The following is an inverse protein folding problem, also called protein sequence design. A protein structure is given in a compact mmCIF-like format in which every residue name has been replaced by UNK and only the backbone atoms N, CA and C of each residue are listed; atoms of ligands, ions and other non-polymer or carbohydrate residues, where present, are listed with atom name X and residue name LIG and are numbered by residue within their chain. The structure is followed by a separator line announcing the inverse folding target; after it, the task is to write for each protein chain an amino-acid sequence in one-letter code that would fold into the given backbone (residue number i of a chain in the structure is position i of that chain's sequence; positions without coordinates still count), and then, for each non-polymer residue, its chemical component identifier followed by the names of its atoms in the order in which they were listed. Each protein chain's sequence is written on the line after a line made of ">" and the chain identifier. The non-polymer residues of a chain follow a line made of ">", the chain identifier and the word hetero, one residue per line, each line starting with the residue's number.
data_IF_669684206814
#
_entry.id   IF_669684206814
#
_cell.length_a   1.000
_cell.length_b   1.000
_cell.length_c   1.000
_cell.angle_alpha   90.00
_cell.angle_beta   90.00
_cell.angle_gamma   90.00
#
_symmetry.space_group_name_H-M   'P 1'
#
loop_
_entity.id
_entity.type
_entity.pdbx_description
1 polymer ?
#
# COMPACT_ATOMS: atom_id res chain seq x y z
N UNK A 1 -12.96 19.41 13.49
CA UNK A 1 -12.04 18.90 13.02
C UNK A 1 -10.70 20.08 13.74
N UNK A 2 -9.45 19.46 14.21
CA UNK A 2 -8.82 20.37 14.50
C UNK A 2 -7.44 20.65 13.93
N UNK A 3 -7.56 22.00 12.90
CA UNK A 3 -6.27 22.18 12.15
C UNK A 3 -5.24 22.36 12.93
N UNK A 4 -4.03 22.02 12.68
CA UNK A 4 -3.13 22.30 13.12
C UNK A 4 -2.25 22.62 11.81
N UNK A 5 -1.62 24.39 12.39
CA UNK A 5 -0.86 25.20 11.37
C UNK A 5 0.56 25.59 11.66
N UNK A 6 1.42 24.83 11.08
CA UNK A 6 2.59 25.15 11.28
C UNK A 6 3.84 26.58 10.25
N UNK A 7 4.32 27.68 10.70
CA UNK A 7 5.08 28.30 10.04
C UNK A 7 5.95 28.59 10.66
N UNK A 8 7.39 28.19 9.44
CA UNK A 8 8.53 28.96 9.90
C UNK A 8 9.09 30.04 8.75
N UNK A 9 9.28 31.16 9.69
CA UNK A 9 9.44 32.87 9.33
C UNK A 9 11.35 32.60 9.92
N UNK A 10 12.04 32.96 8.87
CA UNK A 10 12.83 34.26 9.16
C UNK A 10 12.90 35.66 8.94
N UNK A 11 12.89 36.15 10.24
CA UNK A 11 12.35 37.51 10.50
C UNK A 11 13.17 38.70 11.13
N UNK A 12 13.13 39.60 10.06
CA UNK A 12 13.92 40.81 10.80
C UNK A 12 13.20 41.50 12.22
N UNK A 13 12.05 41.05 12.62
CA UNK A 13 11.10 41.01 13.58
C UNK A 13 10.83 40.19 14.39
N UNK A 14 10.78 40.47 15.78
CA UNK A 14 10.01 39.68 16.57
C UNK A 14 9.07 39.51 16.41
N UNK A 15 8.47 38.44 17.52
CA UNK A 15 6.37 38.13 17.37
C UNK A 15 6.21 39.45 18.22
N UNK A 16 6.27 40.25 19.05
CA UNK A 16 5.47 41.50 19.46
C UNK A 16 6.00 42.44 18.38
N UNK A 17 6.52 42.52 16.99
CA UNK A 17 6.98 43.64 15.98
C UNK A 17 8.22 44.28 16.16
N UNK A 18 8.71 44.35 17.39
CA UNK A 18 9.82 44.63 17.34
C UNK A 18 11.26 43.77 16.34
N UNK A 19 12.26 44.97 16.46
CA UNK A 19 13.68 44.81 15.66
C UNK A 19 14.15 43.18 16.26
N UNK A 20 14.42 41.97 15.64
CA UNK A 20 15.29 41.19 16.37
C UNK A 20 17.03 42.16 16.46
N UNK A 21 17.48 42.04 17.84
CA UNK A 21 18.60 42.41 18.00
C UNK A 21 19.73 41.70 17.69
N UNK A 22 19.61 40.27 17.41
CA UNK A 22 20.27 39.40 17.09
C UNK A 22 20.54 39.18 15.08
N UNK A 23 19.42 39.87 14.56
CA UNK A 23 19.04 39.26 13.03
C UNK A 23 20.94 39.98 12.77
N UNK A 24 21.17 39.03 11.04
CA UNK A 24 22.21 39.51 10.95
C UNK A 24 21.88 39.32 8.97
N UNK A 25 22.37 39.72 8.16
CA UNK A 25 21.80 40.07 7.03
C UNK A 25 23.26 39.10 6.60
N UNK A 26 22.52 38.61 5.33
CA UNK A 26 23.69 37.37 4.83
C UNK A 26 22.93 35.82 4.33
N UNK A 27 23.61 34.87 3.37
CA UNK A 27 22.86 33.70 3.01
C UNK A 27 22.47 32.98 4.31
N UNK A 28 20.85 32.73 3.89
CA UNK A 28 20.50 31.78 5.35
C UNK A 28 19.97 30.78 4.35
N UNK A 29 20.39 29.49 4.47
CA UNK A 29 20.21 28.23 4.72
C UNK A 29 19.18 27.46 6.03
N UNK A 30 17.68 26.54 5.56
CA UNK A 30 17.04 25.78 6.62
C UNK A 30 16.97 24.62 6.11
N UNK A 31 17.68 23.27 5.78
CA UNK A 31 17.39 22.32 5.35
C UNK A 31 16.95 21.56 6.61
N UNK A 32 15.29 21.25 5.73
CA UNK A 32 14.03 20.53 6.41
C UNK A 32 14.49 19.23 6.22
N UNK A 33 14.46 18.19 6.93
CA UNK A 33 14.74 16.63 6.49
C UNK A 33 13.31 16.26 6.86
N UNK A 34 12.68 16.61 7.49
CA UNK A 34 10.73 16.07 7.96
C UNK A 34 10.17 17.16 8.65
N UNK A 35 8.80 17.04 8.13
CA UNK A 35 7.49 17.64 9.21
C UNK A 35 6.79 16.71 8.96
N UNK A 36 6.30 16.24 10.42
CA UNK A 36 4.78 15.65 10.84
C UNK A 36 4.31 16.27 12.40
N UNK A 37 3.00 15.92 12.46
CA UNK A 37 2.21 16.43 13.02
C UNK A 37 2.88 14.98 13.94
N UNK A 38 2.02 15.46 15.19
CA UNK A 38 2.28 14.27 16.47
C UNK A 38 1.02 13.43 16.21
N UNK A 39 1.33 12.21 15.58
CA UNK A 39 0.76 10.84 15.07
C UNK A 39 0.81 10.31 16.81
N UNK A 40 -0.42 10.27 17.50
CA UNK A 40 -0.90 8.97 18.32
C UNK A 40 -0.32 7.56 17.97
N UNK A 41 0.74 7.20 19.09
CA UNK A 41 0.91 5.60 19.13
C UNK A 41 0.07 4.49 19.93
N UNK A 42 -0.15 3.34 18.90
CA UNK A 42 0.31 2.65 17.88
C UNK A 42 0.03 3.54 16.51
N UNK A 43 1.09 3.74 15.59
CA UNK A 43 0.95 4.03 14.36
C UNK A 43 0.00 3.13 13.48
N UNK A 44 -1.05 3.78 12.96
CA UNK A 44 -1.99 2.81 12.24
C UNK A 44 -2.27 4.08 10.79
N UNK A 45 -2.32 3.24 9.76
CA UNK A 45 -2.19 3.56 8.26
C UNK A 45 -3.86 4.91 7.93
N UNK A 46 -2.99 5.64 7.67
CA UNK A 46 -3.78 7.29 7.53
C UNK A 46 -4.21 6.95 5.93
N UNK A 47 -3.59 5.90 5.01
CA UNK A 47 -4.31 5.89 3.70
C UNK A 47 -4.06 4.08 3.51
N UNK A 48 -4.75 3.93 2.70
CA UNK A 48 -5.38 2.46 2.63
C UNK A 48 -4.84 2.66 0.71
N UNK A 49 -4.41 2.03 -0.15
CA UNK A 49 -4.67 1.83 -1.56
C UNK A 49 -5.06 0.56 -1.75
N UNK A 50 -6.13 0.48 -2.48
CA UNK A 50 -6.66 -0.85 -3.11
C UNK A 50 -5.46 -0.98 -4.75
N UNK A 51 -4.59 -1.12 -4.62
CA UNK A 51 -3.49 -1.59 -6.35
C UNK A 51 -4.50 -3.04 -6.66
N UNK A 52 -3.32 -3.69 -7.45
CA UNK A 52 -3.55 -4.93 -8.03
C UNK A 52 -2.43 -6.13 -7.28
N UNK A 53 -2.70 -7.31 -7.48
CA UNK A 53 -1.93 -8.23 -7.67
C UNK A 53 -1.18 -8.23 -9.03
N UNK A 54 -0.12 -8.51 -9.63
CA UNK A 54 0.72 -8.81 -10.37
C UNK A 54 0.92 -7.12 -11.17
N UNK A 55 1.03 -6.18 -10.27
CA UNK A 55 1.76 -4.75 -10.59
C UNK A 55 3.25 -4.72 -10.43
N UNK A 56 4.12 -5.61 -10.33
CA UNK A 56 5.33 -5.56 -10.54
C UNK A 56 5.84 -6.61 -11.70
N UNK A 57 4.99 -7.88 -12.39
CA UNK A 57 4.87 -8.82 -13.38
C UNK A 57 5.54 -8.42 -14.63
N UNK A 58 4.74 -7.32 -15.29
CA UNK A 58 5.09 -7.30 -16.56
C UNK A 58 6.40 -6.86 -17.01
N UNK A 59 7.14 -6.41 -16.24
CA UNK A 59 8.59 -6.44 -16.28
C UNK A 59 9.42 -7.36 -15.61
N UNK A 60 8.89 -7.70 -15.01
CA UNK A 60 9.55 -9.40 -14.21
C UNK A 60 10.44 -10.13 -15.15
N UNK A 61 12.21 -10.04 -15.12
CA UNK A 61 12.75 -11.05 -16.11
C UNK A 61 12.31 -12.14 -15.45
N UNK A 62 12.35 -13.15 -16.54
CA UNK A 62 12.30 -14.82 -16.75
C UNK A 62 10.63 -15.00 -16.60
N UNK A 63 10.28 -13.84 -15.89
CA UNK A 63 8.42 -14.50 -16.34
C UNK A 63 8.18 -14.76 -17.62
N UNK A 64 7.61 -16.08 -17.53
CA UNK A 64 6.21 -16.62 -18.42
C UNK A 64 5.15 -15.72 -18.53
N UNK A 65 5.08 -14.67 -19.54
CA UNK A 65 3.90 -14.14 -19.76
C UNK A 65 3.02 -15.10 -19.98
N UNK A 66 3.00 -16.04 -20.83
CA UNK A 66 1.85 -16.59 -21.25
C UNK A 66 1.11 -17.53 -20.60
N UNK A 67 1.33 -17.55 -19.19
CA UNK A 67 0.67 -18.14 -17.75
C UNK A 67 0.42 -17.22 -17.26
N UNK A 68 0.62 -15.86 -17.35
CA UNK A 68 -0.10 -15.16 -16.57
C UNK A 68 -1.69 -14.61 -16.39
N UNK A 69 -1.98 -13.72 -15.39
CA UNK A 69 -3.37 -13.48 -15.70
C UNK A 69 -3.47 -12.51 -16.85
N UNK A 70 -4.41 -12.60 -17.75
CA UNK A 70 -4.94 -11.39 -19.03
C UNK A 70 -4.15 -9.88 -18.09
N UNK A 71 -4.73 -9.30 -17.25
CA UNK A 71 -3.96 -8.12 -17.03
C UNK A 71 -2.83 -7.58 -17.08
N UNK A 72 -1.59 -9.07 -16.32
CA UNK A 72 -0.48 -8.73 -16.88
C UNK A 72 0.21 -9.16 -17.90
N UNK A 73 -0.61 -9.83 -18.47
CA UNK A 73 -0.19 -10.17 -20.09
C UNK A 73 -0.80 -9.05 -21.25
N UNK A 74 -1.67 -8.30 -21.24
CA UNK A 74 -2.46 -7.19 -22.00
C UNK A 74 -2.06 -5.74 -21.00
N UNK A 75 -1.01 -6.07 -20.39
CA UNK A 75 -1.39 -4.80 -19.46
C UNK A 75 -0.58 -4.09 -20.71
N UNK A 76 0.08 -3.55 -21.86
CA UNK A 76 0.00 -2.44 -23.01
C UNK A 76 -1.24 -2.07 -23.40
N UNK A 77 -1.98 -3.57 -24.04
CA UNK A 77 -3.45 -3.09 -24.64
C UNK A 77 -4.49 -2.74 -23.55
N UNK A 78 -4.27 -2.50 -22.25
CA UNK A 78 -5.06 -1.97 -21.16
C UNK A 78 -4.38 -0.90 -20.90
N UNK A 79 -3.65 -0.35 -21.57
CA UNK A 79 -3.03 1.20 -21.33
C UNK A 79 -2.60 1.04 -20.15
N UNK A 80 -1.65 0.27 -19.64
CA UNK A 80 -0.41 0.29 -19.01
C UNK A 80 -1.45 -0.11 -17.66
N UNK A 81 -2.35 -0.04 -17.24
CA UNK A 81 -3.24 0.56 -16.11
C UNK A 81 -2.07 -0.47 -14.97
N UNK A 82 -1.67 -1.69 -14.74
CA UNK A 82 -0.80 -2.09 -14.19
C UNK A 82 0.58 -1.02 -13.35
N UNK A 83 1.29 -0.55 -14.70
CA UNK A 83 2.20 -0.09 -14.80
C UNK A 83 2.21 1.26 -13.89
N UNK A 84 0.78 2.24 -13.97
CA UNK A 84 0.49 3.32 -13.25
C UNK A 84 -0.34 2.94 -11.44
N UNK A 85 -0.83 1.40 -12.02
CA UNK A 85 -1.36 0.71 -10.30
C UNK A 85 0.36 1.15 -9.64
N UNK A 86 1.68 0.58 -9.85
CA UNK A 86 2.68 0.46 -9.57
C UNK A 86 3.40 1.89 -8.86
N UNK A 87 2.92 2.79 -10.27
CA UNK A 87 3.78 4.40 -9.68
C UNK A 87 2.71 4.69 -8.85
N UNK A 88 1.79 4.20 -8.97
CA UNK A 88 0.76 5.00 -7.44
C UNK A 88 1.02 4.67 -6.70
N UNK A 89 1.53 3.34 -6.47
CA UNK A 89 2.22 2.43 -5.22
C UNK A 89 3.32 3.66 -4.70
N UNK A 90 4.00 3.47 -5.61
CA UNK A 90 5.66 4.07 -5.28
C UNK A 90 5.27 5.66 -4.96
N UNK A 91 4.44 6.45 -5.32
CA UNK A 91 4.25 7.65 -4.90
C UNK A 91 3.85 7.85 -3.44
N UNK A 92 2.93 6.55 -2.90
CA UNK A 92 2.38 6.91 -1.30
C UNK A 92 3.81 6.32 -0.46
N UNK A 93 4.46 5.12 -0.79
CA UNK A 93 5.25 4.96 -0.12
C UNK A 93 6.55 6.20 0.23
N UNK A 94 6.72 7.04 -1.05
CA UNK A 94 7.49 8.09 -0.84
C UNK A 94 6.94 9.27 -0.36
N UNK A 95 5.89 9.62 0.04
CA UNK A 95 5.50 10.74 0.43
C UNK A 95 5.09 10.27 1.87
N UNK A 96 5.72 9.73 2.88
CA UNK A 96 5.97 9.47 4.15
C UNK A 96 4.43 9.46 5.16
N UNK A 97 3.69 9.37 4.44
CA UNK A 97 2.02 9.20 4.87
C UNK A 97 1.90 7.25 5.25
N UNK A 98 1.97 7.25 6.69
CA UNK A 98 1.56 5.85 7.05
C UNK A 98 0.92 5.34 6.45
N UNK A 99 1.10 4.10 5.79
CA UNK A 99 0.18 3.94 4.31
C UNK A 99 0.07 2.07 4.53
N UNK A 100 -1.15 1.43 3.79
CA UNK A 100 -1.14 -0.05 3.64
C UNK A 100 -1.50 -0.44 2.42
N UNK A 101 -0.87 -1.14 1.63
CA UNK A 101 -1.17 -1.58 0.11
C UNK A 101 -1.57 -2.40 0.03
N UNK A 102 -2.90 -2.87 -0.56
CA UNK A 102 -3.67 -3.94 -0.79
C UNK A 102 -3.56 -4.36 -2.01
N UNK A 103 -3.15 -5.15 -2.55
CA UNK A 103 -2.98 -6.01 -4.15
C UNK A 103 -3.87 -6.98 -3.79
N UNK A 104 -5.13 -6.93 -4.64
CA UNK A 104 -6.20 -7.58 -4.69
C UNK A 104 -5.76 -9.02 -5.54
N UNK A 105 -5.81 -9.91 -5.56
CA UNK A 105 -6.28 -11.08 -6.91
C UNK A 105 -7.40 -10.64 -7.76
N UNK A 106 -7.85 -11.47 -8.65
CA UNK A 106 -8.61 -11.17 -9.53
C UNK A 106 -10.08 -11.25 -8.41
N UNK A 107 -11.06 -10.19 -9.05
CA UNK A 107 -11.71 -9.66 -8.18
C UNK A 107 -13.54 -10.07 -8.10
N UNK A 108 -14.33 -10.96 -7.46
CA UNK A 108 -15.37 -11.61 -7.83
C UNK A 108 -16.71 -10.53 -6.71
N UNK A 109 -17.58 -11.01 -7.40
CA UNK A 109 -19.04 -10.84 -6.72
C UNK A 109 -19.57 -11.81 -5.66
N UNK A 110 -18.84 -12.60 -5.57
CA UNK A 110 -19.03 -13.70 -4.71
C UNK A 110 -19.14 -13.14 -3.10
N UNK A 111 -19.64 -13.62 -2.04
CA UNK A 111 -19.71 -13.08 -0.46
C UNK A 111 -18.35 -13.13 -0.13
N UNK A 112 -18.12 -12.84 1.24
CA UNK A 112 -17.23 -12.54 1.91
C UNK A 112 -16.94 -14.00 2.89
N UNK A 113 -16.05 -14.29 2.87
CA UNK A 113 -16.24 -15.67 4.46
C UNK A 113 -15.43 -16.55 4.31
N UNK A 114 -14.47 -16.60 2.80
CA UNK A 114 -13.51 -17.75 2.45
C UNK A 114 -12.72 -17.44 3.04
N UNK A 115 -11.72 -18.81 3.09
CA UNK A 115 -10.13 -18.17 4.01
C UNK A 115 -9.35 -17.67 2.98
N UNK A 116 -8.37 -16.93 3.67
CA UNK A 116 -7.24 -16.29 3.07
C UNK A 116 -5.83 -16.13 3.11
N UNK A 117 -5.40 -16.43 1.79
CA UNK A 117 -3.68 -16.19 1.69
C UNK A 117 -3.62 -15.02 1.20
N UNK A 118 -2.24 -14.33 2.53
CA UNK A 118 -1.94 -12.76 1.91
C UNK A 118 -0.24 -13.89 2.00
N UNK A 119 0.49 -12.86 1.12
CA UNK A 119 1.82 -13.32 0.22
C UNK A 119 2.21 -11.89 -0.22
N UNK A 120 3.39 -12.07 -0.28
CA UNK A 120 4.56 -10.49 -0.59
C UNK A 120 5.63 -10.88 -1.97
N UNK A 121 5.68 -9.70 -2.54
CA UNK A 121 6.32 -10.13 -3.29
C UNK A 121 6.18 -9.88 -5.03
N UNK A 122 4.73 -10.48 -5.21
CA UNK A 122 3.72 -10.09 -6.44
C UNK A 122 4.12 -11.73 -6.94
N UNK A 123 3.58 -12.87 -6.11
CA UNK A 123 3.63 -14.47 -6.55
C UNK A 123 2.68 -15.03 -6.57
N UNK A 124 1.25 -14.46 -6.50
CA UNK A 124 0.41 -15.35 -6.09
C UNK A 124 -1.06 -15.09 -7.25
N UNK A 125 -1.73 -15.87 -7.73
CA UNK A 125 -2.38 -15.25 -8.29
C UNK A 125 -3.84 -16.02 -7.47
N UNK A 126 -5.04 -16.04 -8.25
CA UNK A 126 -6.24 -16.81 -7.67
C UNK A 126 -7.43 -15.25 -8.20
N UNK A 127 -8.52 -15.48 -6.83
CA UNK A 127 -10.10 -14.58 -6.57
C UNK A 127 -10.20 -13.96 -5.17
N UNK A 128 -10.80 -13.35 -5.49
CA UNK A 128 -11.26 -12.47 -4.00
C UNK A 128 -12.78 -11.75 -4.34
N UNK A 129 -13.20 -12.45 -3.21
CA UNK A 129 -14.77 -11.32 -3.03
C UNK A 129 -14.37 -9.63 -2.62
N UNK A 130 -15.09 -8.82 -3.32
CA UNK A 130 -15.01 -7.44 -3.24
C UNK A 130 -15.49 -7.01 -2.18
N UNK A 131 -16.32 -7.89 -1.91
CA UNK A 131 -17.09 -7.86 0.21
C UNK A 131 -15.99 -7.65 1.11
N UNK A 132 -14.82 -8.62 0.48
CA UNK A 132 -14.00 -9.38 1.30
C UNK A 132 -12.85 -8.11 1.48
N UNK A 133 -12.09 -7.71 0.71
CA UNK A 133 -11.21 -6.90 0.22
C UNK A 133 -11.67 -5.25 0.83
N UNK A 134 -12.68 -4.89 0.65
CA UNK A 134 -13.64 -3.71 1.58
C UNK A 134 -13.47 -3.93 3.23
N UNK A 135 -14.29 -5.05 3.47
CA UNK A 135 -14.09 -5.53 5.33
C UNK A 135 -12.75 -5.54 5.57
N UNK A 136 -11.33 -5.53 4.86
CA UNK A 136 -9.46 -6.30 5.01
C UNK A 136 -9.50 -4.30 5.51
N UNK A 137 -10.13 -3.56 3.98
CA UNK A 137 -9.38 -2.35 4.27
C UNK A 137 -9.96 -1.29 5.24
N UNK A 138 -11.04 -1.72 5.70
CA UNK A 138 -11.45 -1.12 6.98
C UNK A 138 -11.09 -1.53 8.20
N UNK A 139 -10.22 -2.91 8.42
CA UNK A 139 -9.94 -3.13 9.35
C UNK A 139 -8.27 -2.79 9.56
N UNK A 140 -7.93 -2.72 8.30
CA UNK A 140 -6.35 -1.99 8.02
C UNK A 140 -6.14 -0.53 8.54
N UNK A 141 -7.13 0.21 9.06
CA UNK A 141 -7.31 1.57 9.10
C UNK A 141 -6.77 1.73 10.67
N UNK A 142 -7.56 0.38 11.36
CA UNK A 142 -7.75 0.75 12.64
C UNK A 142 -6.48 -0.54 13.48
N UNK A 143 -5.40 -1.32 12.11
CA UNK A 143 -4.57 -2.10 12.79
C UNK A 143 -2.82 -1.34 12.72
N UNK A 144 -2.28 -1.07 13.66
CA UNK A 144 -1.02 -0.95 13.54
C UNK A 144 0.14 -2.09 12.59
N UNK A 145 -0.40 -3.37 12.65
CA UNK A 145 0.29 -4.58 12.42
C UNK A 145 0.49 -3.97 10.50
N UNK A 146 -0.94 -3.20 9.85
CA UNK A 146 -1.06 -3.28 8.76
C UNK A 146 -0.14 -2.16 8.58
N UNK A 147 0.31 -1.56 9.20
CA UNK A 147 1.48 0.00 8.59
C UNK A 147 2.44 -0.16 7.72
N UNK A 148 2.77 0.48 6.78
CA UNK A 148 3.61 0.00 5.92
C UNK A 148 3.90 -1.16 5.20
N UNK A 149 2.92 -1.91 5.12
CA UNK A 149 2.75 -2.93 4.31
C UNK A 149 2.05 -2.89 3.04
N UNK A 150 2.68 -3.75 2.02
CA UNK A 150 2.14 -4.15 1.00
C UNK A 150 1.86 -5.63 0.74
N UNK A 151 0.98 -6.23 0.61
CA UNK A 151 0.62 -7.91 0.32
C UNK A 151 -0.33 -7.99 -0.81
N UNK A 152 -0.17 -9.10 -1.46
CA UNK A 152 -1.31 -9.57 -2.51
C UNK A 152 -2.01 -10.56 -1.03
N UNK A 153 -3.46 -10.34 -1.88
CA UNK A 153 -4.30 -11.14 -0.88
C UNK A 153 -5.37 -12.25 -2.33
N UNK A 154 -5.49 -13.45 -1.95
CA UNK A 154 -6.64 -14.30 -2.32
C UNK A 154 -7.29 -14.77 -1.65
N UNK A 155 -8.44 -15.21 -1.87
CA UNK A 155 -9.39 -16.75 -1.46
C UNK A 155 -8.81 -17.99 -1.38
N UNK A 156 -8.30 -18.66 -0.81
CA UNK A 156 -8.30 -20.24 -1.11
C UNK A 156 -9.21 -21.00 -1.77
N UNK A 157 -10.02 -20.72 -2.09
CA UNK A 157 -11.06 -21.19 -3.26
C UNK A 157 -10.35 -21.42 -4.79
N UNK A 158 -10.53 -22.04 -5.23
CA UNK A 158 -9.93 -22.27 -6.60
C UNK A 158 -10.85 -21.16 -7.47
N UNK A 159 -10.05 -20.76 -8.74
CA UNK A 159 -11.04 -19.25 -9.42
C UNK A 159 -11.95 -20.47 -10.05
N UNK A 160 -11.89 -21.87 -10.30
CA UNK A 160 -13.21 -22.48 -11.16
C UNK A 160 -14.00 -23.20 -10.17
N UNK A 161 -14.34 -22.51 -8.95
CA UNK A 161 -15.37 -23.19 -8.57
C UNK A 161 -16.01 -21.77 -7.42
N UNK A 162 -17.16 -21.77 -7.53
CA UNK A 162 -17.82 -20.76 -6.69
C UNK A 162 -17.84 -20.55 -5.19
N UNK A 163 -17.87 -19.53 -4.43
CA UNK A 163 -17.73 -19.46 -3.19
C UNK A 163 -18.88 -19.06 -2.57
N UNK A 164 -19.81 -19.83 -1.81
CA UNK A 164 -21.22 -19.66 -1.19
C UNK A 164 -21.19 -19.68 0.35
N UNK A 165 -22.40 -18.90 0.87
CA UNK A 165 -21.88 -18.78 2.42
C UNK A 165 -23.41 -19.53 2.76
N UNK A 166 -23.89 -20.56 3.67
CA UNK A 166 -24.48 -21.36 4.77
C UNK A 166 -25.36 -20.16 5.13
N UNK A 167 -26.52 -20.32 4.92
CA UNK A 167 -27.55 -19.24 6.02
C UNK A 167 -27.56 -19.94 7.30
N UNK A 168 -27.26 -21.00 7.65
CA UNK A 168 -27.56 -21.93 8.89
C UNK A 168 -26.28 -21.69 9.91
N UNK A 169 -25.14 -21.55 9.19
CA UNK A 169 -23.81 -21.55 9.45
C UNK A 169 -22.86 -20.15 8.97
N UNK A 170 -23.16 -19.06 9.09
CA UNK A 170 -22.44 -18.20 8.14
C UNK A 170 -20.65 -18.16 8.77
N UNK A 171 -19.81 -17.76 8.19
CA UNK A 171 -18.70 -17.70 8.77
C UNK A 171 -18.36 -16.11 9.46
N UNK A 172 -17.41 -17.20 10.16
CA UNK A 172 -17.37 -16.05 11.53
C UNK A 172 -16.46 -15.08 11.01
N UNK A 173 -16.73 -13.81 12.06
CA UNK A 173 -15.43 -12.36 11.17
C UNK A 173 -14.28 -12.74 11.46
N UNK A 174 -13.57 -12.22 10.36
CA UNK A 174 -12.09 -12.72 10.25
C UNK A 174 -11.04 -11.25 11.52
N UNK A 175 -10.36 -11.87 12.39
CA UNK A 175 -9.41 -10.75 12.57
C UNK A 175 -8.13 -10.85 11.62
N UNK A 176 -8.19 -9.66 11.17
CA UNK A 176 -7.36 -9.64 10.02
C UNK A 176 -5.50 -9.45 10.50
N UNK A 177 -5.91 -8.94 12.14
CA UNK A 177 -4.31 -8.74 12.31
C UNK A 177 -2.97 -9.91 12.43
N UNK A 178 -4.05 -11.33 12.77
CA UNK A 178 -3.30 -12.69 12.48
C UNK A 178 -2.55 -12.40 10.93
N UNK A 179 -3.26 -12.02 10.28
CA UNK A 179 -2.32 -12.02 8.73
C UNK A 179 -1.54 -10.48 8.53
N UNK A 180 -1.88 -9.51 9.15
CA UNK A 180 -0.86 -8.55 8.99
C UNK A 180 0.20 -9.03 10.11
N UNK A 181 0.21 -9.36 10.78
CA UNK A 181 1.35 -9.56 12.00
C UNK A 181 2.46 -10.45 10.53
N UNK A 182 2.16 -11.09 10.21
CA UNK A 182 3.33 -12.49 9.40
C UNK A 182 3.90 -11.26 8.47
N UNK A 183 3.48 -10.08 7.60
CA UNK A 183 3.91 -9.40 7.09
C UNK A 183 4.82 -8.33 7.14
N UNK A 184 5.56 -8.23 5.99
CA UNK A 184 7.36 -7.43 6.53
C UNK A 184 6.89 -5.95 5.88
N UNK A 185 7.83 -5.24 6.07
CA UNK A 185 8.06 -3.99 5.44
C UNK A 185 8.73 -3.95 4.13
N UNK A 186 8.60 -2.68 3.54
CA UNK A 186 9.69 -2.77 2.27
C UNK A 186 9.41 -4.20 1.35
N UNK A 187 8.57 -5.10 1.52
CA UNK A 187 8.60 -5.86 0.69
C UNK A 187 7.74 -5.67 -0.82
N UNK A 188 8.10 -5.45 -1.70
CA UNK A 188 7.00 -4.79 -3.03
C UNK A 188 7.05 -5.93 -4.23
N UNK A 189 8.12 -6.82 -4.65
CA UNK A 189 8.53 -7.80 -5.77
C UNK A 189 9.08 -6.98 -6.49
N UNK A 190 9.48 -5.38 -6.27
CA UNK A 190 10.14 -4.96 -7.26
C UNK A 190 11.83 -5.37 -7.22
N UNK A 191 12.20 -6.02 -5.59
CA UNK A 191 13.29 -7.08 -5.80
C UNK A 191 14.52 -7.69 -6.54
N UNK A 192 12.82 -8.34 -7.35
CA UNK A 192 13.45 -9.36 -8.68
C UNK A 192 13.30 -8.27 -10.02
N UNK A 193 13.43 -6.71 -10.51
CA UNK A 193 13.57 -6.22 -11.62
C UNK A 193 15.24 -5.81 -10.87
N UNK A 194 15.43 -5.49 -9.70
CA UNK A 194 17.18 -5.24 -9.66
C UNK A 194 17.87 -6.49 -9.31
N UNK A 195 17.95 -7.48 -9.76
CA UNK A 195 18.52 -8.75 -10.12
C UNK A 195 19.54 -8.60 -11.54
N UNK A 196 19.64 -7.73 -11.79
CA UNK A 196 20.38 -7.59 -13.34
C UNK A 196 21.93 -7.37 -13.28
N UNK A 197 22.55 -8.84 -13.15
CA UNK A 197 24.02 -7.94 -12.93
C UNK A 197 24.51 -7.44 -14.37
N UNK A 198 25.12 -5.76 -14.37
CA UNK A 198 25.68 -5.42 -15.66
C UNK A 198 26.61 -6.27 -15.69
N UNK A 199 26.96 -6.91 -16.70
CA UNK A 199 28.41 -7.14 -16.74
C UNK A 199 29.58 -6.18 -17.04
N UNK A 200 30.44 -6.47 -16.31
CA UNK A 200 31.59 -5.60 -16.62
C UNK A 200 33.11 -6.13 -16.92
#
# INVERSE_FOLDING_TARGET
>A
MKQNCLQLMFSKFEYDGKLNETFVEGPFELPVSSIKAYINDPITPRFVHVSSAGVTRPERPGLDLSKQPPAVRLNKELDYILTYKLKGEDLIRESGIPYVIVRPCALTEEPAGADLIFDQGDNITGKISREEVARMCVAALESPYACDKTFEVKSVIPFSEPFTVDPENPPSEKDYDIYFKNLKEGITGKEALQQSPTPV
#
